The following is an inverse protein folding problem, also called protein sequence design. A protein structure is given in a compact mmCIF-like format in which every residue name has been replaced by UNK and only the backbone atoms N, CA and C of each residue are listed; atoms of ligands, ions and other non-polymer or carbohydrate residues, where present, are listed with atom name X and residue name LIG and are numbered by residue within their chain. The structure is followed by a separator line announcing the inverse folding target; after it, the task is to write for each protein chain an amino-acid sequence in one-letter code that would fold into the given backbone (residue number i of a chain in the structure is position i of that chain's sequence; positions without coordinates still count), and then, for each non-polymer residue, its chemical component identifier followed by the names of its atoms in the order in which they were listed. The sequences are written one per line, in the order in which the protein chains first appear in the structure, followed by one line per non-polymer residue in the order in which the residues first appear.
data_IF_520846583528
#
_entry.id   IF_520846583528
#
_cell.length_a   1.000
_cell.length_b   1.000
_cell.length_c   1.000
_cell.angle_alpha   90.00
_cell.angle_beta   90.00
_cell.angle_gamma   90.00
#
_symmetry.space_group_name_H-M   'P 1'
#
loop_
_entity.id
_entity.type
_entity.pdbx_description
1 polymer ?
#
# COMPACT_ATOMS: atom_id res chain seq x y z
N UNK A 1 -15.07 5.35 -14.25
CA UNK A 1 -13.46 5.46 -14.63
C UNK A 1 -12.61 4.71 -13.94
N UNK A 2 -11.27 4.24 -14.97
CA UNK A 2 -10.81 3.22 -15.01
C UNK A 2 -9.37 3.30 -14.31
N UNK A 3 -8.49 2.46 -13.57
CA UNK A 3 -7.20 2.45 -13.57
C UNK A 3 -6.72 2.22 -14.83
N UNK A 4 -5.75 3.26 -14.96
CA UNK A 4 -4.51 3.42 -15.99
C UNK A 4 -3.08 2.64 -15.67
N UNK A 5 -2.63 3.25 -14.18
CA UNK A 5 -1.51 2.89 -13.88
C UNK A 5 -1.58 2.94 -12.16
N UNK A 6 -0.42 2.14 -11.44
CA UNK A 6 -0.51 2.47 -9.93
C UNK A 6 1.00 2.11 -9.54
N UNK A 7 1.50 3.60 -9.10
CA UNK A 7 2.80 3.96 -8.71
C UNK A 7 2.84 3.55 -6.70
N UNK A 8 4.17 3.49 -6.83
CA UNK A 8 4.55 3.51 -5.48
C UNK A 8 5.97 3.94 -5.07
N UNK A 9 6.49 4.71 -4.27
CA UNK A 9 7.59 5.43 -3.75
C UNK A 9 7.81 5.60 -2.28
N UNK A 10 8.77 4.57 -1.63
CA UNK A 10 8.87 4.81 -0.57
C UNK A 10 9.93 6.21 -0.36
N UNK A 11 9.72 6.65 1.02
CA UNK A 11 10.22 7.90 1.61
C UNK A 11 10.44 7.12 2.69
N UNK A 12 11.76 8.13 3.26
CA UNK A 12 12.24 8.32 4.30
C UNK A 12 12.33 9.64 5.23
N UNK A 13 11.64 9.60 5.78
CA UNK A 13 11.38 11.47 6.74
C UNK A 13 12.34 10.90 7.95
N UNK A 14 13.09 12.43 8.32
CA UNK A 14 14.09 12.10 9.65
C UNK A 14 13.81 12.81 10.59
N UNK A 15 13.54 11.96 11.84
CA UNK A 15 13.24 12.26 13.20
C UNK A 15 13.94 13.28 13.45
N UNK A 16 13.45 14.39 14.22
CA UNK A 16 14.13 15.31 14.80
C UNK A 16 14.94 15.32 15.96
N UNK A 17 14.04 14.54 16.99
CA UNK A 17 14.50 13.64 18.46
C UNK A 17 14.20 12.39 18.62
N UNK A 18 14.76 11.55 19.52
CA UNK A 18 14.42 9.94 19.25
C UNK A 18 13.59 9.85 20.12
N UNK A 19 12.50 9.01 19.03
CA UNK A 19 11.36 8.55 19.82
C UNK A 19 11.48 6.92 20.35
N UNK A 20 10.83 6.89 21.85
CA UNK A 20 10.92 6.38 22.96
C UNK A 20 9.82 5.38 22.85
N UNK A 21 9.66 3.66 23.07
CA UNK A 21 8.70 3.10 23.15
C UNK A 21 8.88 2.00 23.95
N UNK A 22 8.12 0.94 23.78
CA UNK A 22 7.99 -0.51 25.09
C UNK A 22 9.06 -1.15 24.28
N UNK A 23 9.25 -0.81 22.43
CA UNK A 23 10.04 -2.00 22.03
C UNK A 23 11.33 -1.24 21.47
N UNK A 24 11.95 0.23 22.62
CA UNK A 24 13.50 0.87 22.71
C UNK A 24 13.20 1.92 22.14
N UNK A 25 13.69 2.71 21.17
CA UNK A 25 13.72 3.71 20.29
C UNK A 25 13.77 3.43 18.60
N UNK A 26 12.62 4.15 18.50
CA UNK A 26 12.45 4.54 16.73
C UNK A 26 14.25 4.45 16.18
N UNK A 27 14.32 3.84 15.03
CA UNK A 27 15.30 4.32 14.51
C UNK A 27 15.82 5.98 13.39
N UNK A 28 15.46 6.74 14.15
CA UNK A 28 16.22 8.06 13.70
C UNK A 28 15.34 8.72 12.12
N UNK A 29 14.39 7.83 11.70
CA UNK A 29 13.57 8.16 10.61
C UNK A 29 11.72 7.40 10.69
N UNK A 30 11.09 7.83 10.12
CA UNK A 30 9.74 7.07 9.77
C UNK A 30 10.02 6.82 8.21
N UNK A 31 9.83 5.88 7.85
CA UNK A 31 9.66 4.97 6.28
C UNK A 31 8.16 4.89 6.15
N UNK A 32 7.36 5.48 4.77
CA UNK A 32 6.18 5.16 4.31
C UNK A 32 6.42 4.95 2.70
N UNK A 33 4.96 4.04 2.76
CA UNK A 33 5.12 3.74 0.72
C UNK A 33 4.05 4.76 0.59
N UNK A 34 4.55 5.93 -0.07
CA UNK A 34 3.02 6.56 -1.08
C UNK A 34 2.88 5.77 -2.19
N UNK A 35 1.54 5.80 -2.45
CA UNK A 35 0.76 4.93 -3.70
C UNK A 35 -0.23 5.58 -4.72
N UNK A 36 0.27 6.16 -5.26
CA UNK A 36 -0.56 6.79 -6.55
C UNK A 36 -1.49 5.78 -7.67
N UNK A 37 -2.30 6.77 -7.71
CA UNK A 37 -3.30 5.28 -8.51
C UNK A 37 -3.60 6.63 -9.25
N UNK A 38 -3.50 6.34 -11.05
CA UNK A 38 -3.73 7.35 -12.30
C UNK A 38 -5.18 6.64 -12.40
N UNK A 39 -5.82 7.33 -13.32
CA UNK A 39 -7.28 6.74 -13.78
C UNK A 39 -7.01 7.69 -15.83
N UNK A 40 -8.22 7.37 -15.99
CA UNK A 40 -8.22 7.41 -17.63
C UNK A 40 -8.87 8.97 -17.31
N UNK A 41 -8.98 9.64 -16.07
CA UNK A 41 -9.71 10.60 -16.15
C UNK A 41 -8.78 11.74 -15.34
N UNK A 42 -8.81 12.93 -15.63
CA UNK A 42 -7.71 14.60 -14.93
C UNK A 42 -7.22 14.20 -13.37
N UNK A 43 -7.63 12.75 -12.65
CA UNK A 43 -7.56 12.61 -11.45
C UNK A 43 -6.83 11.69 -11.01
N UNK A 44 -5.76 11.98 -9.82
CA UNK A 44 -4.97 10.63 -9.48
C UNK A 44 -5.46 10.83 -7.79
N UNK A 45 -5.57 9.60 -7.88
CA UNK A 45 -5.74 9.24 -5.90
C UNK A 45 -4.62 9.22 -5.75
N UNK A 46 -4.50 9.27 -3.84
CA UNK A 46 -3.17 9.12 -2.95
C UNK A 46 -3.06 8.06 -1.96
N UNK A 47 -2.88 7.18 -1.89
CA UNK A 47 -2.55 6.31 -0.33
C UNK A 47 -1.25 5.83 0.37
N UNK A 48 -1.07 5.94 1.38
CA UNK A 48 -0.24 5.92 1.97
C UNK A 48 0.05 4.55 2.81
N UNK A 49 0.85 3.52 2.90
CA UNK A 49 1.10 2.34 3.79
C UNK A 49 2.64 2.45 4.23
N UNK A 50 2.06 0.95 5.21
CA UNK A 50 3.57 1.47 6.23
C UNK A 50 5.23 0.94 4.80
N UNK A 51 5.90 1.50 5.80
CA UNK A 51 7.44 1.29 4.93
C UNK A 51 7.88 0.10 4.71
N UNK A 52 8.06 -0.59 3.67
CA UNK A 52 8.41 -1.89 3.39
C UNK A 52 9.73 -1.34 2.16
N UNK A 53 10.15 -0.40 1.95
CA UNK A 53 11.22 -0.04 0.99
C UNK A 53 10.86 -0.48 0.03
N UNK A 54 12.04 -1.36 -1.01
CA UNK A 54 11.80 -1.64 -2.52
C UNK A 54 10.92 -3.10 -2.16
N UNK A 55 10.66 -3.91 -0.97
CA UNK A 55 9.57 -4.82 -1.42
C UNK A 55 8.43 -4.04 -1.58
N UNK A 56 7.99 -2.81 -0.85
CA UNK A 56 6.48 -2.59 -0.80
C UNK A 56 6.59 -2.11 -2.10
N UNK A 57 7.12 -1.42 -2.83
CA UNK A 57 7.25 -0.46 -4.06
C UNK A 57 7.15 -1.87 -5.22
N UNK A 58 8.14 -3.03 -5.10
CA UNK A 58 7.64 -3.71 -5.81
C UNK A 58 6.22 -5.20 -5.90
N UNK A 59 6.12 -4.77 -4.33
CA UNK A 59 4.29 -5.32 -4.40
C UNK A 59 3.51 -5.00 -4.98
N UNK A 60 3.73 -3.17 -4.86
CA UNK A 60 2.61 -2.46 -5.84
C UNK A 60 2.86 -2.77 -7.10
N UNK A 61 3.61 -2.38 -7.74
CA UNK A 61 4.42 -3.02 -8.63
C UNK A 61 3.76 -4.17 -9.61
N UNK A 62 3.45 -5.31 -8.93
CA UNK A 62 3.13 -6.51 -9.11
C UNK A 62 1.60 -6.52 -9.10
N UNK A 63 1.01 -5.16 -8.53
CA UNK A 63 -0.98 -5.26 -8.45
C UNK A 63 -1.23 -4.45 -9.74
N UNK A 64 -0.37 -3.95 -10.54
CA UNK A 64 -0.88 -3.53 -11.81
C UNK A 64 -1.62 -4.56 -12.57
N UNK A 65 -0.94 -5.90 -12.97
CA UNK A 65 -1.94 -6.88 -13.63
C UNK A 65 -3.22 -7.41 -12.76
N UNK A 66 -3.87 -6.93 -12.08
CA UNK A 66 -4.80 -7.55 -11.02
C UNK A 66 -5.89 -6.27 -11.01
N UNK A 67 -5.48 -4.75 -11.30
CA UNK A 67 -6.09 -3.69 -11.50
C UNK A 67 -5.68 -2.53 -12.39
N UNK A 68 -5.05 -2.55 -13.24
CA UNK A 68 -5.04 -2.01 -15.07
C UNK A 68 -6.38 -2.27 -15.48
N UNK A 69 -7.05 -1.00 -15.89
CA UNK A 69 -8.42 -1.54 -16.61
C UNK A 69 -9.72 -1.48 -15.39
N UNK A 70 -9.62 -2.20 -13.88
CA UNK A 70 -10.77 -2.20 -14.02
C UNK A 70 -11.54 -0.46 -13.22
N UNK A 71 -13.37 -0.31 -13.28
CA UNK A 71 -13.48 0.82 -12.21
C UNK A 71 -12.99 1.14 -11.06
N UNK A 72 -12.59 2.46 -10.61
CA UNK A 72 -11.83 3.05 -9.43
C UNK A 72 -13.13 2.59 -8.24
N UNK A 73 -14.57 2.80 -8.95
CA UNK A 73 -15.39 2.58 -7.99
C UNK A 73 -15.89 1.50 -7.61
N UNK A 74 -15.37 0.61 -8.29
CA UNK A 74 -15.82 -0.73 -7.55
C UNK A 74 -14.78 -1.56 -6.58
N UNK A 75 -15.07 -0.73 -5.36
CA UNK A 75 -14.11 -0.95 -4.10
C UNK A 75 -14.01 -2.53 -3.70
N UNK A 76 -15.26 -3.18 -3.66
CA UNK A 76 -15.12 -4.51 -3.45
C UNK A 76 -14.84 -5.72 -4.39
N UNK A 77 -15.36 -5.69 -5.67
CA UNK A 77 -14.45 -6.22 -6.86
C UNK A 77 -12.48 -6.00 -6.70
N UNK A 78 -12.33 -4.83 -6.62
CA UNK A 78 -11.01 -4.54 -6.07
C UNK A 78 -10.13 -5.04 -4.66
N UNK A 79 -10.87 -5.18 -4.02
CA UNK A 79 -10.46 -5.32 -2.82
C UNK A 79 -10.63 -7.37 -2.80
N UNK A 80 -11.62 -8.01 -3.48
CA UNK A 80 -11.81 -9.57 -3.66
C UNK A 80 -10.29 -9.59 -4.52
N UNK A 81 -9.97 -8.72 -5.34
CA UNK A 81 -8.53 -8.81 -6.39
C UNK A 81 -7.32 -9.45 -6.24
N UNK A 82 -6.99 -7.98 -4.66
CA UNK A 82 -6.20 -8.13 -4.12
C UNK A 82 -6.24 -8.96 -3.28
N UNK A 83 -6.97 -9.16 -1.89
CA UNK A 83 -7.06 -9.63 -1.30
C UNK A 83 -7.57 -11.14 -1.34
N UNK A 84 -6.51 -12.22 -1.28
CA UNK A 84 -7.21 -13.86 -2.15
C UNK A 84 -8.46 -13.94 -0.44
N UNK A 85 -9.62 -14.11 -0.97
CA UNK A 85 -10.48 -14.52 0.16
C UNK A 85 -10.49 -16.08 0.57
N UNK A 86 -9.39 -16.68 0.71
CA UNK A 86 -9.02 -18.04 1.09
C UNK A 86 -7.94 -17.80 1.87
N UNK A 87 -7.29 -16.67 2.25
CA UNK A 87 -5.94 -16.09 3.34
C UNK A 87 -6.48 -15.30 4.00
N UNK A 88 -7.60 -14.51 4.19
CA UNK A 88 -8.39 -14.06 5.00
C UNK A 88 -9.02 -14.80 6.11
N UNK A 89 -9.35 -16.49 5.68
CA UNK A 89 -9.75 -17.45 5.93
C UNK A 89 -8.58 -17.81 7.21
N UNK A 90 -7.27 -18.02 6.38
CA UNK A 90 -6.14 -18.96 7.10
C UNK A 90 -5.37 -18.10 8.10
N UNK A 91 -5.58 -16.26 8.01
CA UNK A 91 -5.10 -15.50 8.78
C UNK A 91 -5.73 -15.15 10.00
N UNK A 92 -6.80 -14.88 9.90
CA UNK A 92 -8.03 -14.12 10.99
C UNK A 92 -7.72 -15.98 12.23
N UNK A 93 -7.27 -17.04 11.75
CA UNK A 93 -7.03 -17.54 13.18
C UNK A 93 -5.89 -17.38 13.97
N UNK A 94 -5.02 -16.69 13.35
CA UNK A 94 -3.66 -16.27 14.53
C UNK A 94 -3.98 -14.96 15.07
N UNK A 95 -4.78 -14.88 15.70
CA UNK A 95 -4.68 -14.12 16.84
C UNK A 95 -5.17 -15.13 18.10
N UNK A 96 -4.19 -14.69 19.38
CA UNK A 96 -4.68 -15.58 20.37
C UNK A 96 -6.02 -15.46 20.95
#
# INVERSE_FOLDING_TARGET
MKITDIRATTVAIPLEVPLRHANGVHWGKFVRTIVEVDTDGELAGLGEMLGGGEFAEAAFRGLKSYLVGHDLFELEALRFKICNPTSSLCNNHKLP
#
